data_IF_021534654942
#
_entry.id   IF_021534654942
#
_cell.length_a   1.000
_cell.length_b   1.000
_cell.length_c   1.000
_cell.angle_alpha   90.00
_cell.angle_beta   90.00
_cell.angle_gamma   90.00
#
_symmetry.space_group_name_H-M   'P 1'
#
loop_
_entity.id
_entity.type
_entity.pdbx_description
1 polymer ?
#
# COMPACT_ATOMS: atom_id res chain seq x y z
N UNK A 1 -14.73 7.20 15.62
CA UNK A 1 -13.53 6.80 14.98
C UNK A 1 -12.25 8.05 15.10
N UNK A 2 -11.03 7.38 15.55
CA UNK A 2 -9.81 8.20 15.59
C UNK A 2 -8.89 7.66 15.27
N UNK A 3 -8.29 7.91 14.30
CA UNK A 3 -7.04 7.67 13.79
C UNK A 3 -5.40 8.15 14.30
N UNK A 4 -4.84 7.39 15.09
CA UNK A 4 -3.88 7.90 15.72
C UNK A 4 -2.47 6.73 15.64
N UNK A 5 -1.16 7.52 15.80
CA UNK A 5 -0.25 6.95 16.06
C UNK A 5 0.51 6.39 17.09
N UNK A 6 0.28 5.30 17.47
CA UNK A 6 0.56 4.49 18.35
C UNK A 6 1.36 4.24 19.23
N UNK A 7 2.05 4.30 20.05
CA UNK A 7 2.65 3.98 21.35
C UNK A 7 2.81 3.28 21.99
N UNK A 8 3.48 3.30 23.37
CA UNK A 8 3.67 2.27 24.69
C UNK A 8 1.80 1.92 25.18
N UNK A 9 1.40 3.40 24.95
CA UNK A 9 0.01 3.32 25.91
C UNK A 9 -0.89 2.47 25.47
N UNK A 10 -0.89 1.95 24.32
CA UNK A 10 -1.53 1.21 23.33
C UNK A 10 -1.40 -0.47 23.35
N UNK A 11 -0.46 -1.17 23.98
CA UNK A 11 0.29 -1.81 24.18
C UNK A 11 -0.78 -3.26 24.65
N UNK A 12 -2.19 -2.62 25.53
CA UNK A 12 -3.40 -3.07 25.87
C UNK A 12 -4.10 -4.13 24.30
N UNK A 13 -3.52 -3.18 23.16
CA UNK A 13 -4.42 -3.46 21.83
C UNK A 13 -3.38 -4.48 21.37
N UNK A 14 -2.56 -5.23 21.61
CA UNK A 14 -2.19 -6.00 20.78
C UNK A 14 -2.35 -7.27 20.63
N UNK A 15 -2.77 -7.92 21.33
CA UNK A 15 -3.65 -9.31 21.28
C UNK A 15 -4.46 -9.28 20.02
N UNK A 16 -5.54 -8.28 20.58
CA UNK A 16 -6.70 -8.11 19.87
C UNK A 16 -6.41 -7.59 18.55
N UNK A 17 -5.08 -6.57 18.25
CA UNK A 17 -4.50 -6.89 16.90
C UNK A 17 -4.13 -8.27 16.34
N UNK A 18 -3.85 -9.22 16.95
CA UNK A 18 -2.89 -10.48 16.47
C UNK A 18 -4.03 -11.52 15.99
N UNK A 19 -5.25 -11.47 17.09
CA UNK A 19 -6.35 -12.18 16.98
C UNK A 19 -7.08 -11.77 16.11
N UNK A 20 -7.45 -10.17 15.40
CA UNK A 20 -8.12 -9.52 14.24
C UNK A 20 -7.16 -10.19 12.97
N UNK A 21 -5.28 -10.13 12.91
CA UNK A 21 -5.21 -11.01 11.96
C UNK A 21 -5.03 -11.98 11.59
N UNK A 22 -5.46 -13.06 12.57
CA UNK A 22 -5.19 -14.31 12.57
C UNK A 22 -7.08 -14.85 11.99
N UNK A 23 -7.87 -14.61 12.53
CA UNK A 23 -9.20 -14.54 12.01
C UNK A 23 -9.95 -13.91 10.51
N UNK A 24 -8.56 -12.80 10.38
CA UNK A 24 -9.23 -12.19 9.08
C UNK A 24 -8.03 -13.37 7.62
N UNK A 25 -6.91 -14.07 8.31
CA UNK A 25 -6.26 -15.21 7.68
C UNK A 25 -7.40 -16.43 6.92
N UNK A 26 -7.89 -16.48 8.37
CA UNK A 26 -9.00 -17.76 8.31
C UNK A 26 -10.23 -17.38 7.17
N UNK A 27 -10.82 -16.79 7.82
CA UNK A 27 -11.56 -15.70 6.58
C UNK A 27 -11.56 -16.09 5.43
N UNK A 28 -10.22 -15.10 4.89
CA UNK A 28 -9.83 -15.02 3.50
C UNK A 28 -8.91 -16.54 3.04
N UNK A 29 -8.95 -17.58 3.73
CA UNK A 29 -8.02 -18.75 3.81
C UNK A 29 -6.91 -18.83 2.93
N UNK A 30 -5.83 -17.61 2.97
CA UNK A 30 -4.59 -17.45 2.10
C UNK A 30 -4.25 -15.93 2.46
N UNK A 31 -3.09 -15.54 2.73
CA UNK A 31 -2.34 -14.75 1.96
C UNK A 31 -2.22 -13.34 2.95
N UNK A 32 -2.39 -13.60 4.50
CA UNK A 32 -1.89 -12.97 5.86
C UNK A 32 -1.00 -14.04 6.47
N UNK A 33 0.20 -13.69 6.82
CA UNK A 33 0.68 -14.15 7.72
C UNK A 33 0.88 -13.40 9.68
N UNK A 34 0.27 -14.49 10.25
CA UNK A 34 0.35 -14.13 11.89
C UNK A 34 1.38 -13.47 12.63
N UNK A 35 0.99 -12.76 13.58
CA UNK A 35 2.14 -11.77 14.12
C UNK A 35 1.72 -11.95 16.00
N UNK A 36 2.90 -11.64 16.66
CA UNK A 36 3.07 -12.24 17.88
C UNK A 36 3.07 -10.93 19.29
N UNK A 37 1.93 -10.51 20.02
CA UNK A 37 2.08 -9.78 20.70
C UNK A 37 3.52 -8.83 21.10
N UNK A 38 4.15 -9.35 21.37
CA UNK A 38 5.27 -8.56 22.11
C UNK A 38 5.97 -8.12 20.18
N UNK A 39 5.87 -8.50 19.41
CA UNK A 39 6.66 -8.37 17.55
C UNK A 39 5.54 -6.87 17.60
N UNK A 40 4.37 -6.71 17.72
CA UNK A 40 3.20 -5.45 17.74
C UNK A 40 3.66 -4.61 18.44
N UNK A 41 3.87 -4.70 20.06
CA UNK A 41 4.24 -3.68 20.72
C UNK A 41 4.82 -3.17 20.91
N UNK A 42 6.38 -3.86 20.25
CA UNK A 42 7.77 -3.12 19.44
C UNK A 42 7.35 -2.42 18.42
N UNK A 43 6.20 -2.35 17.49
CA UNK A 43 5.97 -1.49 16.79
C UNK A 43 4.91 0.02 16.80
N UNK A 44 4.42 -0.15 17.90
CA UNK A 44 4.16 0.39 18.60
C UNK A 44 4.68 1.35 19.81
N UNK A 45 5.71 0.94 20.23
CA UNK A 45 6.31 1.29 21.18
C UNK A 45 7.54 2.06 19.76
N UNK A 46 7.70 1.89 18.30
CA UNK A 46 9.02 3.07 17.68
C UNK A 46 8.04 4.15 17.49
N UNK A 47 6.71 4.13 17.60
CA UNK A 47 5.64 5.14 16.76
C UNK A 47 5.70 5.10 14.86
N UNK A 48 5.69 3.45 14.83
CA UNK A 48 6.07 2.66 13.45
C UNK A 48 3.81 2.09 13.17
N UNK A 49 3.28 2.76 13.52
CA UNK A 49 1.86 2.25 13.42
C UNK A 49 0.72 2.87 13.52
N UNK A 50 0.07 3.19 13.09
CA UNK A 50 -1.75 3.30 12.80
C UNK A 50 -2.14 2.53 13.68
N UNK A 51 -3.43 2.86 14.86
CA UNK A 51 -4.21 2.49 15.16
C UNK A 51 -5.87 3.15 15.19
N UNK A 52 -6.31 2.56 14.57
CA UNK A 52 -8.07 3.16 14.59
C UNK A 52 -8.76 2.60 15.92
N UNK A 53 -9.49 3.79 16.65
CA UNK A 53 -10.00 3.20 17.85
C UNK A 53 -11.65 4.19 17.91
N UNK A 54 -12.29 3.18 17.97
CA UNK A 54 -13.73 3.82 18.50
C UNK A 54 -14.07 4.17 19.75
N UNK A 55 -13.70 5.17 20.32
CA UNK A 55 -13.86 5.28 21.93
C UNK A 55 -12.06 4.22 22.46
N UNK A 56 -12.77 3.43 23.13
CA UNK A 56 -11.30 2.55 23.55
C UNK A 56 -11.56 1.10 22.94
N UNK A 57 -12.21 1.05 21.80
CA UNK A 57 -12.73 0.01 20.81
C UNK A 57 -11.39 -0.37 19.88
N UNK A 58 -10.81 -1.45 19.60
CA UNK A 58 -10.29 -1.63 18.26
C UNK A 58 -10.99 -1.27 17.35
N UNK A 59 -10.63 -1.03 16.32
CA UNK A 59 -11.24 -0.98 15.04
C UNK A 59 -10.46 -1.23 13.62
N UNK A 60 -9.06 -0.87 13.96
CA UNK A 60 -8.19 -1.73 13.06
C UNK A 60 -6.92 -0.93 12.92
N UNK A 61 -6.10 -1.28 12.12
CA UNK A 61 -4.58 -1.47 12.20
C UNK A 61 -3.39 -1.54 10.67
N UNK A 62 -2.61 -0.77 10.90
CA UNK A 62 -1.19 -0.82 9.85
C UNK A 62 0.00 -0.35 10.44
N UNK A 63 1.04 -0.98 10.03
CA UNK A 63 2.10 -0.69 10.53
C UNK A 63 3.61 -0.51 9.89
N UNK A 64 4.48 -0.23 9.91
CA UNK A 64 5.86 -0.14 9.36
C UNK A 64 6.41 -0.91 9.45
N UNK A 65 7.33 -1.77 8.33
CA UNK A 65 8.45 -2.51 8.65
C UNK A 65 9.62 -1.56 7.97
N UNK A 66 10.80 -1.69 8.36
CA UNK A 66 11.94 -0.45 7.47
C UNK A 66 13.03 -1.92 7.41
N UNK A 67 13.55 -1.65 6.01
CA UNK A 67 14.66 -3.15 5.89
C UNK A 67 15.46 -1.85 4.64
N UNK A 68 16.91 -3.06 4.42
CA UNK A 68 17.75 -2.74 3.50
C UNK A 68 18.31 -1.08 4.12
N UNK A 69 18.40 -0.94 5.32
CA UNK A 69 19.10 0.37 5.58
C UNK A 69 18.27 1.60 5.64
N UNK A 70 16.72 1.72 5.51
CA UNK A 70 15.64 2.46 5.34
C UNK A 70 15.58 2.99 4.00
N UNK A 71 16.43 2.12 2.75
CA UNK A 71 16.04 2.23 1.54
C UNK A 71 14.84 1.72 1.17
N UNK A 72 13.79 0.86 1.79
CA UNK A 72 12.83 0.24 1.59
C UNK A 72 11.87 0.43 3.16
N UNK A 73 10.57 0.60 2.76
CA UNK A 73 9.14 0.53 3.58
C UNK A 73 8.30 -0.04 3.63
N UNK A 74 7.77 -1.17 4.26
CA UNK A 74 6.74 -1.96 4.00
C UNK A 74 5.67 -1.61 4.55
N UNK A 75 4.42 -1.02 4.09
CA UNK A 75 3.23 -0.76 5.29
C UNK A 75 2.59 -2.05 5.35
N UNK A 76 2.41 -2.60 6.10
CA UNK A 76 2.05 -4.06 6.80
C UNK A 76 1.01 -4.40 7.39
N UNK A 77 0.64 -5.51 7.55
CA UNK A 77 -0.62 -5.77 9.00
C UNK A 77 -2.11 -4.74 8.80
N UNK A 78 -2.41 -4.19 7.22
CA UNK A 78 -3.24 -3.40 7.28
C UNK A 78 -4.88 -4.65 7.57
N UNK A 79 -5.66 -4.54 8.56
CA UNK A 79 -6.38 -5.10 8.94
C UNK A 79 -7.47 -3.83 9.85
N UNK A 80 -8.94 -4.72 9.43
CA UNK A 80 -9.87 -3.60 9.94
C UNK A 80 -10.80 -4.71 10.78
N UNK A 81 -11.31 -4.37 11.49
CA UNK A 81 -11.89 -4.89 12.86
C UNK A 81 -13.36 -5.36 11.67
N UNK A 82 -13.73 -6.82 11.85
CA UNK A 82 -14.92 -6.83 10.98
C UNK A 82 -16.31 -6.00 11.23
N UNK A 83 -16.45 -5.17 12.30
CA UNK A 83 -17.69 -4.50 12.37
C UNK A 83 -17.50 -3.68 11.90
N UNK A 84 -16.60 -2.86 11.59
CA UNK A 84 -16.45 -1.53 10.90
C UNK A 84 -15.38 -2.18 9.31
N UNK A 85 -15.86 -3.03 8.74
CA UNK A 85 -15.71 -3.11 7.20
C UNK A 85 -16.82 -2.61 6.71
N UNK A 86 -16.45 -2.24 5.44
CA UNK A 86 -17.08 -1.49 3.77
C UNK A 86 -17.50 -0.26 4.54
N UNK A 87 -17.15 0.68 5.73
CA UNK A 87 -16.96 1.53 5.88
C UNK A 87 -15.84 2.91 5.30
N UNK A 88 -15.14 2.32 4.81
CA UNK A 88 -13.79 3.46 3.67
C UNK A 88 -12.65 3.00 5.40
N UNK A 89 -12.95 2.62 5.98
CA UNK A 89 -11.47 2.71 6.95
C UNK A 89 -10.41 2.20 6.96
N UNK A 90 -10.13 0.97 5.77
CA UNK A 90 -9.04 0.16 5.45
C UNK A 90 -8.38 1.85 4.45
N UNK A 91 -8.90 2.64 3.99
CA UNK A 91 -8.16 3.84 2.68
C UNK A 91 -7.59 4.49 3.58
N UNK A 92 -8.71 4.83 4.98
CA UNK A 92 -8.33 6.05 6.17
C UNK A 92 -6.85 5.65 6.69
N UNK A 93 -6.85 4.55 7.25
CA UNK A 93 -5.99 4.06 7.77
C UNK A 93 -4.30 3.88 7.02
N UNK A 94 -4.54 3.14 5.64
CA UNK A 94 -3.30 2.85 4.95
C UNK A 94 -3.25 4.74 4.13
N UNK A 95 -3.92 5.39 3.73
CA UNK A 95 -3.11 6.76 3.90
C UNK A 95 -2.57 7.52 5.05
N UNK A 96 -3.33 6.99 6.26
CA UNK A 96 -2.30 7.98 6.90
C UNK A 96 -0.67 7.06 7.17
N UNK A 97 -0.78 5.53 7.35
CA UNK A 97 0.20 4.93 7.66
C UNK A 97 1.58 5.07 6.30
N UNK A 98 0.63 5.64 4.99
CA UNK A 98 1.36 6.63 4.10
C UNK A 98 2.27 7.72 4.79
N UNK A 99 1.16 8.38 4.80
CA UNK A 99 1.98 9.63 5.03
C UNK A 99 2.99 9.26 6.15
N UNK A 100 2.76 8.97 7.32
CA UNK A 100 3.59 8.37 8.20
C UNK A 100 4.99 7.86 7.91
N UNK A 101 5.02 7.38 6.65
CA UNK A 101 6.14 6.61 6.33
C UNK A 101 6.77 7.12 5.28
N UNK A 102 6.26 8.79 4.28
CA UNK A 102 6.82 9.32 4.03
C UNK A 102 6.90 10.64 5.02
N UNK A 103 7.00 10.73 6.24
CA UNK A 103 7.38 11.76 7.12
C UNK A 103 9.10 11.27 7.56
N UNK A 104 8.64 9.98 8.29
CA UNK A 104 10.10 9.43 8.68
C UNK A 104 10.72 8.73 7.86
N UNK A 105 10.18 8.43 6.85
CA UNK A 105 11.69 8.19 5.48
C UNK A 105 11.07 8.21 3.87
N UNK A 106 11.55 9.87 4.04
CA UNK A 106 11.34 10.45 2.67
C UNK A 106 11.81 9.95 1.39
N UNK A 107 13.07 9.26 2.06
CA UNK A 107 14.07 8.96 0.58
C UNK A 107 13.11 7.44 0.03
N UNK A 108 12.92 6.89 1.10
CA UNK A 108 12.57 5.82 1.04
C UNK A 108 11.99 5.05 0.03
N UNK A 109 11.59 3.58 -0.57
CA UNK A 109 10.73 3.20 -1.68
C UNK A 109 9.94 2.52 -0.66
N UNK A 110 8.95 2.66 -0.71
CA UNK A 110 7.43 2.25 0.00
C UNK A 110 6.63 0.64 -0.79
N UNK A 111 6.43 -0.10 -0.49
CA UNK A 111 6.11 -1.20 -1.10
C UNK A 111 4.95 -2.46 0.15
N UNK A 112 4.80 -2.86 -0.58
CA UNK A 112 3.52 -4.00 -0.10
C UNK A 112 2.90 -5.28 -0.78
N UNK A 113 2.63 -6.09 -0.56
CA UNK A 113 2.82 -7.29 -0.97
C UNK A 113 0.79 -7.61 -0.65
N UNK A 114 0.31 -8.49 -1.62
CA UNK A 114 -1.26 -8.62 -1.60
C UNK A 114 -1.54 -9.51 -2.30
N UNK A 115 -2.89 -10.40 -1.78
CA UNK A 115 -3.33 -11.08 -2.72
C UNK A 115 -5.17 -10.45 -2.78
N UNK A 116 -5.48 -9.29 -2.08
CA UNK A 116 -6.83 -8.68 -2.19
C UNK A 116 -6.66 -7.72 -2.93
N UNK A 117 -7.75 -7.88 -3.46
CA UNK A 117 -8.00 -6.48 -4.85
C UNK A 117 -8.50 -4.94 -3.75
N UNK A 118 -9.31 -5.08 -2.82
CA UNK A 118 -9.47 -3.84 -1.98
C UNK A 118 -8.37 -3.38 -1.67
N UNK A 119 -7.08 -4.10 -1.35
CA UNK A 119 -5.76 -3.52 -0.92
C UNK A 119 -5.37 -3.09 -2.07
N UNK A 120 -5.23 -3.63 -3.45
CA UNK A 120 -4.79 -3.34 -4.99
C UNK A 120 -5.25 -1.91 -5.03
N UNK A 121 -6.34 -1.89 -5.05
CA UNK A 121 -7.37 -0.68 -5.57
C UNK A 121 -6.05 0.39 -4.53
N UNK A 122 -6.92 0.54 -3.28
CA UNK A 122 -6.06 1.57 -2.09
C UNK A 122 -4.51 1.68 -2.79
N UNK A 123 -3.90 0.63 -2.84
CA UNK A 123 -2.02 1.16 -2.69
C UNK A 123 -2.33 2.05 -4.30
N UNK A 124 -2.76 1.95 -5.24
CA UNK A 124 -3.13 1.84 -6.80
C UNK A 124 -3.17 3.73 -6.52
N UNK A 125 -4.21 3.59 -5.80
CA UNK A 125 -5.15 5.07 -5.39
C UNK A 125 -3.77 6.13 -4.79
N UNK A 126 -2.66 5.47 -4.32
CA UNK A 126 -1.60 6.53 -3.23
C UNK A 126 -0.22 6.32 -3.92
N UNK A 127 -0.59 5.93 -5.39
CA UNK A 127 0.04 6.06 -6.55
C UNK A 127 1.52 4.65 -6.60
N UNK A 128 1.04 3.66 -6.10
CA UNK A 128 1.74 2.00 -5.68
C UNK A 128 1.71 1.75 -7.38
N UNK A 129 2.97 1.08 -7.56
CA UNK A 129 2.86 0.30 -9.44
C UNK A 129 2.91 -1.51 -9.10
N UNK A 130 2.58 -2.06 -9.87
CA UNK A 130 2.57 -3.10 -9.80
C UNK A 130 4.17 -3.03 -10.22
N UNK A 131 4.66 -4.12 -9.19
CA UNK A 131 6.11 -4.70 -10.13
C UNK A 131 6.29 -5.99 -9.79
N UNK A 132 7.46 -6.78 -10.08
CA UNK A 132 7.72 -7.88 -9.40
C UNK A 132 8.51 -7.89 -8.51
N UNK A 133 8.67 -9.32 -7.71
CA UNK A 133 9.22 -9.59 -6.38
C UNK A 133 10.80 -8.38 -6.26
N UNK A 134 11.73 -9.34 -6.98
CA UNK A 134 13.26 -8.75 -7.78
C UNK A 134 13.17 -7.22 -7.57
N UNK A 135 12.24 -6.30 -7.73
CA UNK A 135 12.20 -5.14 -7.34
C UNK A 135 11.83 -4.48 -5.92
N UNK A 136 11.20 -5.18 -4.88
CA UNK A 136 10.78 -4.82 -3.83
C UNK A 136 12.11 -4.74 -2.52
N UNK A 137 12.22 -5.98 -2.05
CA UNK A 137 14.04 -6.10 -1.45
C UNK A 137 14.45 -8.42 -1.39
N UNK A 138 15.72 -7.82 -1.60
CA UNK A 138 16.12 -8.81 -1.25
C UNK A 138 16.47 -9.25 0.10
N UNK A 139 16.53 -8.62 1.02
CA UNK A 139 16.16 -8.94 2.81
C UNK A 139 15.51 -10.16 2.73
N UNK A 140 16.03 -11.34 3.23
CA UNK A 140 15.55 -12.47 3.74
C UNK A 140 14.81 -12.03 4.86
N UNK A 141 15.43 -11.42 5.98
CA UNK A 141 13.98 -10.84 7.16
C UNK A 141 12.73 -10.50 6.78
N UNK A 142 12.41 -9.69 5.95
CA UNK A 142 11.34 -9.03 5.32
C UNK A 142 10.76 -10.68 5.17
N UNK A 143 11.50 -11.35 3.95
CA UNK A 143 10.59 -12.74 3.57
C UNK A 143 10.36 -13.73 4.66
N UNK A 144 11.28 -14.10 5.85
CA UNK A 144 10.82 -14.69 6.70
C UNK A 144 9.01 -14.04 7.42
N UNK A 145 8.81 -12.62 7.39
CA UNK A 145 7.69 -12.13 8.04
C UNK A 145 6.33 -12.90 6.74
N UNK A 146 6.86 -13.80 6.10
CA UNK A 146 5.54 -14.59 5.38
C UNK A 146 5.53 -15.97 5.85
N UNK A 147 6.13 -16.83 6.58
CA UNK A 147 6.56 -18.19 7.26
C UNK A 147 5.46 -18.85 7.94
N UNK A 148 4.44 -17.62 8.04
CA UNK A 148 3.13 -18.13 9.12
C UNK A 148 1.64 -18.47 8.08
N UNK A 149 2.19 -17.48 6.34
CA UNK A 149 1.10 -17.35 5.40
C UNK A 149 1.25 -18.88 5.05
N UNK A 150 -0.21 -19.50 4.20
CA UNK A 150 -0.25 -20.24 3.88
C UNK A 150 0.75 -20.95 2.48
N UNK A 151 0.88 -19.89 2.11
CA UNK A 151 1.44 -20.01 0.48
C UNK A 151 2.88 -19.83 0.60
N UNK A 152 3.60 -19.90 1.83
CA UNK A 152 5.29 -19.74 2.32
C UNK A 152 5.72 -20.85 1.04
N UNK A 153 5.22 -21.72 1.13
CA UNK A 153 5.64 -23.22 -0.06
C UNK A 153 5.69 -22.49 -1.40
N UNK A 154 5.16 -21.81 -1.65
CA UNK A 154 5.24 -20.85 -2.87
C UNK A 154 6.31 -19.62 -2.98
N UNK A 155 6.51 -18.94 -2.24
CA UNK A 155 7.62 -18.08 -2.08
C UNK A 155 8.82 -18.96 -1.86
N UNK A 156 8.75 -20.04 -0.93
CA UNK A 156 10.45 -21.02 -0.77
C UNK A 156 10.64 -21.43 -2.57
N UNK A 157 9.89 -21.76 -2.66
CA UNK A 157 9.95 -23.31 -3.78
C UNK A 157 10.52 -22.02 -5.43
N UNK A 158 10.30 -20.58 -5.12
CA UNK A 158 10.30 -20.07 -6.31
C UNK A 158 11.31 -19.09 -5.92
N UNK A 159 12.34 -19.00 -4.97
CA UNK A 159 13.46 -18.94 -4.27
C UNK A 159 13.14 -16.78 -4.54
N UNK A 160 11.88 -16.82 -3.28
CA UNK A 160 11.44 -15.24 -3.22
C UNK A 160 11.19 -14.74 -4.60
N UNK A 161 11.24 -15.25 -5.88
CA UNK A 161 10.73 -14.00 -7.20
C UNK A 161 9.41 -14.37 -7.36
N UNK A 162 8.54 -15.11 -6.90
CA UNK A 162 7.22 -14.64 -6.78
C UNK A 162 6.31 -15.22 -5.82
N UNK A 163 5.05 -15.09 -5.91
CA UNK A 163 3.77 -15.59 -4.97
C UNK A 163 2.73 -15.15 -5.46
N UNK A 164 1.64 -15.56 -4.86
CA UNK A 164 0.35 -15.82 -5.33
C UNK A 164 -0.33 -13.60 -4.59
N UNK A 165 0.60 -12.77 -4.04
CA UNK A 165 0.96 -12.33 -3.72
C UNK A 165 1.18 -10.90 -4.69
N UNK A 166 0.39 -10.41 -5.22
CA UNK A 166 1.31 -8.94 -6.01
C UNK A 166 2.05 -7.92 -5.43
N UNK A 167 3.24 -7.81 -5.92
CA UNK A 167 4.19 -6.85 -5.46
C UNK A 167 3.76 -5.34 -5.91
N UNK A 168 3.64 -4.02 -5.27
CA UNK A 168 3.01 -2.88 -5.74
C UNK A 168 4.56 -2.18 -4.72
N UNK A 169 4.73 -1.28 -5.76
CA UNK A 169 5.77 -0.81 -5.10
C UNK A 169 5.85 1.04 -5.96
N UNK A 170 5.54 2.28 -4.19
CA UNK A 170 5.97 3.95 -5.02
C UNK A 170 7.45 3.91 -4.38
N UNK A 171 7.52 4.64 -5.54
CA UNK A 171 9.02 5.36 -5.25
C UNK A 171 8.82 6.71 -5.55
N UNK A 172 9.44 7.83 -4.62
CA UNK A 172 9.67 8.66 -4.40
C UNK A 172 10.04 9.59 -5.36
N UNK A 173 10.97 8.92 -6.30
CA UNK A 173 11.66 9.60 -7.30
C UNK A 173 11.15 9.80 -8.29
N UNK A 174 9.70 9.13 -8.61
CA UNK A 174 8.95 9.07 -9.82
C UNK A 174 8.08 10.30 -9.71
N UNK A 175 7.73 10.97 -9.03
CA UNK A 175 7.04 12.27 -8.86
C UNK A 175 7.78 13.04 -9.79
N UNK A 176 8.98 13.42 -9.19
CA UNK A 176 10.00 14.20 -9.68
C UNK A 176 10.50 14.31 -11.44
N UNK A 177 10.56 13.21 -11.97
CA UNK A 177 10.46 13.17 -13.10
C UNK A 177 9.20 13.59 -13.79
N UNK A 178 8.60 13.00 -13.72
CA UNK A 178 7.12 13.49 -13.97
C UNK A 178 6.88 15.19 -14.36
N UNK A 179 7.01 15.81 -13.57
CA UNK A 179 6.85 17.05 -13.20
C UNK A 179 7.86 17.60 -14.57
N UNK A 180 8.84 17.36 -14.78
CA UNK A 180 10.53 18.04 -15.58
C UNK A 180 10.25 17.11 -17.05
N UNK A 181 8.84 16.69 -17.32
CA UNK A 181 8.39 16.47 -18.70
C UNK A 181 7.46 16.56 -19.31
N UNK A 182 6.60 17.54 -18.42
CA UNK A 182 5.32 18.30 -18.73
C UNK A 182 6.01 19.64 -19.92
N UNK A 183 7.35 19.79 -20.57
CA UNK A 183 6.87 20.46 -21.85
C UNK A 183 6.18 19.41 -22.72
N UNK A 184 4.86 19.77 -23.11
CA UNK A 184 4.15 19.69 -23.78
C UNK A 184 4.79 20.45 -25.21
N UNK A 185 5.52 19.57 -26.29
CA UNK A 185 6.23 19.85 -27.56
C UNK A 185 5.12 20.72 -28.40
N UNK A 186 4.80 22.30 -28.00
CA UNK A 186 3.74 23.13 -28.93
C UNK A 186 3.39 22.88 -29.99
N UNK A 187 4.54 22.21 -31.10
CA UNK A 187 4.24 21.98 -32.42
C UNK A 187 2.90 20.73 -32.36
N UNK A 188 2.93 20.00 -31.80
CA UNK A 188 2.32 18.62 -31.55
C UNK A 188 0.89 19.15 -31.38
N UNK A 189 0.85 20.20 -30.25
CA UNK A 189 -0.36 20.47 -29.73
C UNK A 189 -1.13 21.24 -30.88
N UNK A 190 -0.40 22.64 -31.47
CA UNK A 190 -0.79 23.50 -32.67
C UNK A 190 -1.52 22.64 -33.80
N UNK A 191 -0.50 21.31 -34.02
CA UNK A 191 -1.03 20.42 -35.02
C UNK A 191 -1.94 19.50 -35.28
N UNK A 192 -2.44 19.20 -33.57
CA UNK A 192 -3.85 18.36 -33.20
C UNK A 192 -4.73 19.62 -33.34
N UNK A 193 -4.43 21.23 -33.00
CA UNK A 193 -5.67 21.90 -32.66
C UNK A 193 -6.29 22.39 -34.13
N UNK A 194 -5.15 22.17 -35.53
CA UNK A 194 -5.14 22.00 -37.20
C UNK A 194 -6.42 21.37 -37.31
N UNK A 195 -5.65 19.85 -37.08
CA UNK A 195 -6.39 18.67 -37.42
C UNK A 195 -8.11 19.05 -37.16
N UNK A 196 -7.90 19.59 -35.99
CA UNK A 196 -9.54 19.52 -35.01
C UNK A 196 -10.68 20.33 -35.93
N UNK A 197 -9.98 21.63 -36.02
CA UNK A 197 -10.72 22.90 -36.69
C UNK A 197 -10.61 22.18 -38.13
N UNK A 198 -9.92 21.49 -39.30
CA UNK A 198 -10.70 21.58 -40.36
C UNK A 198 -11.06 20.59 -40.29
N UNK A 199 -11.29 19.29 -39.80
CA UNK A 199 -12.35 18.52 -39.55
C UNK A 199 -13.70 18.88 -38.94
N UNK A 200 -13.47 20.10 -38.51
CA UNK A 200 -15.32 21.16 -37.52
C UNK A 200 -15.65 21.22 -38.89
N UNK A 201 -14.49 22.14 -39.80
CA UNK A 201 -15.04 23.25 -40.86
C UNK A 201 -15.84 22.49 -41.96
N UNK A 202 -15.03 21.03 -42.29
CA UNK A 202 -15.63 19.82 -43.67
C UNK A 202 -16.92 19.71 -43.18
N UNK A 203 -17.68 19.46 -41.61
CA UNK A 203 -18.84 19.41 -41.25
C UNK A 203 -19.99 19.97 -41.34
N UNK A 204 -19.10 21.34 -41.34
CA UNK A 204 -20.14 22.20 -41.45
C UNK A 204 -20.40 22.67 -43.07
N UNK A 205 -20.18 22.55 -44.14
CA UNK A 205 -19.82 22.55 -45.31
C UNK A 205 -20.76 21.40 -45.73
N UNK A 206 -20.68 19.61 -45.37
CA UNK A 206 -21.46 18.78 -45.67
C UNK A 206 -22.91 19.33 -44.61
N UNK A 207 -23.22 20.08 -44.26
CA UNK A 207 -24.71 20.06 -43.65
C UNK A 207 -25.45 21.20 -44.09
N UNK A 208 -24.59 21.94 -45.20
CA UNK A 208 -25.19 23.23 -45.36
C UNK A 208 -25.63 23.35 -47.10
N UNK A 209 -25.55 21.70 -47.82
CA UNK A 209 -25.90 21.68 -49.12
C UNK A 209 -27.17 20.83 -48.91
#
# INVERSE_FOLDING_TARGET
MNLIVANESHFKYAQDICDTIAESAKVRGTGIAKRTPEYIQRKLSNGNAILALDGDKFAGFCYIEVWGHEKFVANSGLIVHPDYRGQGLAKSIKAKIFELSREKFPDAKIFGITTGLAVMKINYELGYKPVTFSELTDDPEFWKGCQTCKNFDILTRTEQKMCLCTGMLYDPTTKKKTENTKEMNGKAFTRLKSIKESLFLRRKEEKSK
#
